data_IF_325912844954
#
_entry.id   IF_325912844954
#
_cell.length_a   1.000
_cell.length_b   1.000
_cell.length_c   1.000
_cell.angle_alpha   90.00
_cell.angle_beta   90.00
_cell.angle_gamma   90.00
#
_symmetry.space_group_name_H-M   'P 1'
#
loop_
_entity.id
_entity.type
_entity.pdbx_description
1 polymer ?
#
# COMPACT_ATOMS: atom_id res chain seq x y z
N UNK A 1 6.64 19.13 0.28
CA UNK A 1 5.15 18.80 -0.53
C UNK A 1 4.30 17.98 0.84
N UNK A 2 3.48 18.52 1.52
CA UNK A 2 2.28 18.12 2.45
C UNK A 2 1.28 17.04 1.65
N UNK A 3 1.04 16.02 2.04
CA UNK A 3 0.16 15.42 2.06
C UNK A 3 -1.15 16.29 1.92
N UNK A 4 -1.85 16.27 1.00
CA UNK A 4 -3.32 17.00 1.52
C UNK A 4 -4.26 15.99 1.93
N UNK A 5 -5.23 16.49 2.40
CA UNK A 5 -6.37 15.34 2.57
C UNK A 5 -6.88 14.48 1.60
N UNK A 6 -6.73 14.88 0.23
CA UNK A 6 -7.10 13.90 -0.76
C UNK A 6 -5.59 12.77 -1.21
N UNK A 7 -4.63 12.87 -0.89
CA UNK A 7 -3.69 11.80 -1.40
C UNK A 7 -3.11 11.09 -0.18
N UNK A 8 -4.29 11.47 0.94
CA UNK A 8 -3.95 9.70 1.79
C UNK A 8 -4.92 8.16 1.34
N UNK A 9 -3.87 7.45 1.42
CA UNK A 9 -4.73 6.24 0.67
C UNK A 9 -6.10 5.45 1.57
N UNK A 10 -6.72 5.13 1.15
CA UNK A 10 -7.85 4.60 1.90
C UNK A 10 -7.20 2.93 1.96
N UNK A 11 -8.10 2.26 3.26
CA UNK A 11 -7.57 1.10 3.30
C UNK A 11 -7.76 0.51 2.36
N UNK A 12 -8.81 0.48 1.25
CA UNK A 12 -9.40 -0.55 0.30
C UNK A 12 -8.19 -0.64 -0.66
N UNK A 13 -7.33 0.42 -0.94
CA UNK A 13 -5.98 1.01 -2.01
C UNK A 13 -5.29 0.31 -1.54
N UNK A 14 -4.80 0.42 -0.32
CA UNK A 14 -3.59 -0.35 0.89
C UNK A 14 -3.86 -1.64 0.57
N UNK A 15 -5.23 -2.31 1.27
CA UNK A 15 -5.42 -3.86 0.29
C UNK A 15 -4.99 -4.09 -0.65
N UNK A 16 -5.71 -3.43 -1.67
CA UNK A 16 -5.48 -3.56 -3.34
C UNK A 16 -3.83 -3.99 -3.64
N UNK A 17 -3.05 -3.09 -3.08
CA UNK A 17 -1.89 -3.09 -3.68
C UNK A 17 -1.04 -3.49 -3.02
N UNK A 18 -0.89 -4.22 -1.95
CA UNK A 18 -0.47 -5.11 -0.35
C UNK A 18 0.68 -5.64 -0.81
N UNK A 19 0.38 -6.13 -1.91
CA UNK A 19 1.43 -7.57 -2.74
C UNK A 19 3.05 -6.69 -2.90
N UNK A 20 2.63 -5.47 -3.31
CA UNK A 20 3.65 -5.12 -4.28
C UNK A 20 3.92 -3.77 -2.71
N UNK A 21 3.59 -3.47 -2.15
CA UNK A 21 3.83 -2.68 -0.75
C UNK A 21 5.13 -3.83 -0.15
N UNK A 22 4.25 -5.17 0.26
CA UNK A 22 4.94 -6.46 0.61
C UNK A 22 6.78 -6.41 0.15
N UNK A 23 6.63 -6.55 -1.30
CA UNK A 23 7.52 -7.04 -1.75
C UNK A 23 8.42 -5.79 -1.99
N UNK A 24 8.53 -4.66 -2.40
CA UNK A 24 8.99 -3.18 -2.86
C UNK A 24 9.63 -2.48 -1.38
N UNK A 25 8.79 -2.73 -0.19
CA UNK A 25 8.72 -2.12 0.70
C UNK A 25 9.45 -2.66 1.83
N UNK A 26 10.01 -4.19 1.50
CA UNK A 26 10.00 -5.07 2.72
C UNK A 26 11.13 -4.67 3.38
N UNK A 27 12.35 -4.23 3.12
CA UNK A 27 13.15 -3.24 4.11
C UNK A 27 13.06 -2.28 4.89
N UNK A 28 12.19 -1.53 4.30
CA UNK A 28 12.37 -0.57 5.16
C UNK A 28 10.92 -0.97 6.24
N UNK A 29 9.66 -1.77 5.57
CA UNK A 29 8.96 -1.79 6.83
C UNK A 29 9.43 -2.75 8.00
N UNK A 30 10.22 -3.86 7.49
CA UNK A 30 11.47 -4.88 8.27
C UNK A 30 12.07 -3.74 9.79
N UNK A 31 12.72 -2.63 9.43
CA UNK A 31 13.39 -2.05 9.75
C UNK A 31 12.46 -0.96 10.78
N UNK A 32 11.51 -0.28 10.39
CA UNK A 32 10.67 -0.06 11.19
C UNK A 32 9.43 -1.15 12.34
N UNK A 33 9.51 -2.21 11.82
CA UNK A 33 8.89 -3.48 13.02
C UNK A 33 9.95 -3.59 13.82
N UNK A 34 11.64 -3.76 13.52
CA UNK A 34 12.16 -3.89 14.12
C UNK A 34 12.54 -3.12 15.47
N UNK A 35 12.48 -1.67 14.73
CA UNK A 35 12.28 -0.60 15.71
C UNK A 35 11.41 -0.50 16.78
N UNK A 36 9.98 -0.70 16.60
CA UNK A 36 8.83 -0.87 17.24
C UNK A 36 8.76 -2.02 18.15
N UNK A 37 9.33 -2.78 17.86
CA UNK A 37 9.70 -3.99 18.55
C UNK A 37 10.66 -3.58 20.15
N UNK A 38 11.77 -3.25 19.28
CA UNK A 38 12.82 -2.84 20.58
C UNK A 38 12.39 -1.17 21.57
N UNK A 39 11.53 -0.82 21.00
CA UNK A 39 10.90 0.44 21.95
C UNK A 39 9.32 0.68 20.98
N UNK A 40 8.99 0.75 22.31
CA UNK A 40 6.93 0.80 22.12
C UNK A 40 7.13 2.57 22.07
N UNK A 41 7.74 3.57 22.10
CA UNK A 41 8.09 5.12 22.15
C UNK A 41 7.52 5.30 20.87
N UNK A 42 6.48 5.89 20.46
CA UNK A 42 6.55 5.68 19.05
C UNK A 42 7.18 7.43 18.36
N UNK A 43 7.87 8.07 18.87
CA UNK A 43 8.75 8.74 18.87
C UNK A 43 10.44 8.69 17.97
N UNK A 44 10.75 7.40 18.54
CA UNK A 44 11.79 6.91 18.69
C UNK A 44 11.73 6.00 17.54
N UNK A 45 11.23 5.80 17.06
CA UNK A 45 11.00 5.37 15.26
C UNK A 45 10.63 6.42 14.27
N UNK A 46 10.47 7.40 14.28
CA UNK A 46 9.54 8.61 13.38
C UNK A 46 10.77 8.22 12.19
N UNK A 47 11.97 8.39 12.36
CA UNK A 47 12.70 7.94 10.90
C UNK A 47 12.76 7.14 10.19
N UNK A 48 12.34 5.75 10.95
CA UNK A 48 12.08 4.39 9.76
C UNK A 48 10.58 4.48 9.68
N UNK A 49 9.62 5.16 10.48
CA UNK A 49 7.82 5.02 9.72
C UNK A 49 7.82 6.02 8.57
N UNK A 50 8.81 7.42 8.62
CA UNK A 50 8.75 7.93 7.50
C UNK A 50 9.68 7.32 6.10
N UNK A 51 10.57 6.46 6.43
CA UNK A 51 11.31 5.96 5.72
C UNK A 51 10.04 4.91 4.56
N UNK A 52 9.40 3.96 5.36
CA UNK A 52 8.68 3.13 5.23
C UNK A 52 7.36 3.65 4.24
N UNK A 53 6.67 4.96 4.89
CA UNK A 53 5.50 5.75 4.36
C UNK A 53 6.36 6.43 2.75
N UNK A 54 6.94 6.53 2.93
CA UNK A 54 7.55 6.90 1.97
C UNK A 54 7.56 6.12 0.59
N UNK A 55 8.30 5.20 0.96
CA UNK A 55 8.57 4.15 -0.16
C UNK A 55 6.78 3.55 -0.68
N UNK A 56 5.94 3.37 0.58
CA UNK A 56 4.56 3.21 -0.12
C UNK A 56 4.09 4.20 -0.82
N UNK A 57 4.63 5.16 -0.65
CA UNK A 57 3.63 6.33 -1.18
C UNK A 57 4.44 6.56 -2.83
N UNK A 58 6.06 5.63 -3.22
CA UNK A 58 6.28 6.34 -4.24
C UNK A 58 5.97 4.75 -5.03
N UNK A 59 5.35 3.87 -4.11
CA UNK A 59 4.77 2.33 -4.72
C UNK A 59 3.09 2.76 -5.56
N UNK A 60 2.85 3.84 -4.67
CA UNK A 60 1.33 3.79 -4.69
C UNK A 60 1.12 4.73 -6.74
N UNK A 61 2.46 5.96 -6.06
CA UNK A 61 2.49 6.96 -7.51
C UNK A 61 2.70 5.89 -8.72
N UNK A 62 3.64 5.41 -8.50
CA UNK A 62 4.07 3.83 -9.61
C UNK A 62 2.84 3.48 -9.92
N UNK A 63 1.73 2.42 -9.40
CA UNK A 63 0.92 1.75 -9.95
C UNK A 63 0.16 2.78 -10.27
N UNK A 64 -0.48 3.89 -9.94
CA UNK A 64 -1.19 5.03 -10.47
C UNK A 64 -0.90 5.41 -11.67
N UNK A 65 0.37 5.54 -11.68
CA UNK A 65 1.12 5.85 -13.56
C UNK A 65 0.76 4.80 -14.57
N UNK A 66 0.98 3.73 -13.81
CA UNK A 66 0.65 2.18 -15.12
C UNK A 66 -0.35 1.59 -15.22
N UNK A 67 -0.79 0.84 -14.12
CA UNK A 67 -2.43 0.03 -14.24
C UNK A 67 -3.27 1.02 -12.96
N UNK A 68 -3.67 2.31 -13.22
CA UNK A 68 -4.27 3.41 -12.47
C UNK A 68 -5.99 2.70 -12.69
N UNK A 69 -6.37 2.42 -13.64
CA UNK A 69 -7.60 1.95 -13.93
C UNK A 69 -7.55 0.74 -13.16
N UNK A 70 -7.11 -0.25 -13.44
CA UNK A 70 -6.96 -1.77 -12.76
C UNK A 70 -6.89 -1.57 -11.24
N UNK A 71 -6.24 -0.34 -10.69
CA UNK A 71 -5.82 -0.40 -9.26
C UNK A 71 -6.88 0.13 -8.64
N UNK A 72 -7.78 1.04 -9.31
CA UNK A 72 -9.28 1.53 -8.73
C UNK A 72 -10.49 0.65 -8.49
N UNK A 73 -10.18 -0.18 -10.15
CA UNK A 73 -11.74 -1.33 -10.40
C UNK A 73 -11.31 -2.32 -8.79
N UNK A 74 -10.22 -2.73 -8.59
CA UNK A 74 -9.93 -3.89 -7.64
C UNK A 74 -10.03 -2.96 -6.43
N UNK A 75 -9.89 -1.94 -6.00
CA UNK A 75 -10.14 -0.83 -4.65
C UNK A 75 -11.18 -1.33 -4.40
N UNK A 76 -12.07 -0.48 -5.90
CA UNK A 76 -13.84 -0.04 -5.78
C UNK A 76 -13.95 -1.69 -4.93
N UNK A 77 -14.12 -2.71 -5.70
CA UNK A 77 -14.37 -3.71 -5.52
C UNK A 77 -14.24 -4.25 -3.56
N UNK A 78 -13.18 -4.16 -3.40
CA UNK A 78 -12.55 -4.90 -1.81
C UNK A 78 -13.34 -3.11 -0.93
N UNK A 79 -13.62 -1.91 -0.98
CA UNK A 79 -14.45 -0.99 -0.52
C UNK A 79 -15.93 -1.46 -0.25
N UNK A 80 -16.40 -1.89 -1.30
CA UNK A 80 -17.47 -2.93 -1.55
C UNK A 80 -18.16 -3.74 -0.55
N UNK A 81 -16.96 -4.68 -0.36
CA UNK A 81 -17.21 -6.18 -0.36
C UNK A 81 -16.43 -6.12 0.84
N UNK A 82 -15.74 -4.95 1.89
CA UNK A 82 -15.27 -4.92 3.15
C UNK A 82 -14.49 -5.69 3.09
N UNK A 83 -12.95 -5.34 2.02
CA UNK A 83 -11.56 -6.10 2.12
C UNK A 83 -11.84 -7.63 1.71
N UNK A 84 -13.08 -7.98 1.20
CA UNK A 84 -12.88 -9.59 1.54
C UNK A 84 -12.29 -9.51 -0.03
N UNK A 85 -10.90 -10.21 0.26
CA UNK A 85 -10.51 -10.82 -1.63
C UNK A 85 -10.79 -11.81 -2.03
N UNK A 86 -11.51 -12.29 -1.77
CA UNK A 86 -12.07 -13.69 -2.63
C UNK A 86 -13.03 -13.36 -3.33
N UNK A 87 -14.01 -12.25 -3.19
CA UNK A 87 -14.89 -11.36 -3.59
C UNK A 87 -15.01 -10.67 -4.44
N UNK A 88 -13.09 -10.58 -4.97
CA UNK A 88 -12.34 -9.46 -5.67
C UNK A 88 -11.64 -10.03 -6.77
N UNK A 89 -11.47 -11.40 -6.73
CA UNK A 89 -11.04 -12.34 -7.61
C UNK A 89 -10.76 -12.20 -9.08
N UNK A 90 -11.77 -11.58 -9.43
CA UNK A 90 -11.73 -10.93 -10.90
C UNK A 90 -11.15 -9.66 -11.22
N UNK A 91 -11.37 -8.74 -10.28
CA UNK A 91 -10.31 -7.22 -10.56
C UNK A 91 -8.98 -7.24 -10.16
N UNK A 92 -8.60 -8.73 -9.40
CA UNK A 92 -7.77 -9.00 -8.54
C UNK A 92 -6.62 -9.22 -10.08
N UNK A 93 -6.94 -10.14 -10.55
CA UNK A 93 -6.67 -11.13 -12.16
C UNK A 93 -6.21 -9.47 -13.14
N UNK A 94 -7.12 -9.26 -12.88
CA UNK A 94 -6.51 -7.68 -14.12
C UNK A 94 -6.05 -6.94 -13.74
N UNK A 95 -5.87 -6.72 -12.65
CA UNK A 95 -4.69 -5.74 -11.79
C UNK A 95 -3.22 -6.57 -12.09
N UNK A 96 -3.49 -8.09 -11.58
CA UNK A 96 -2.07 -8.22 -11.44
C UNK A 96 -1.57 -9.20 -12.73
N UNK A 97 -2.14 -8.55 -14.05
CA UNK A 97 -2.03 -8.98 -15.33
C UNK A 97 -1.57 -8.07 -15.92
N UNK A 98 -2.25 -6.95 -16.03
CA UNK A 98 -1.57 -5.19 -16.04
C UNK A 98 -0.09 -4.68 -15.30
N UNK A 99 -0.14 -5.25 -14.08
CA UNK A 99 1.21 -4.92 -12.99
C UNK A 99 0.98 -5.98 -12.37
N UNK A 100 2.22 -6.72 -12.76
CA UNK A 100 2.93 -8.07 -11.98
C UNK A 100 3.54 -7.28 -11.46
N UNK A 101 4.10 -8.11 -9.96
CA UNK A 101 4.71 -8.23 -8.82
C UNK A 101 6.57 -8.13 -9.60
#
# INVERSE_FOLDING_TARGET
MGLGDHDVPTSSVLFAVHKHLQQRCAGKTAAFLACKKSDQDPEKCLKEGAAMTGCMVEVLRDLKGKCGDETNAYAACLDYRSNQFEKCRAEQQAFESKCPL
#
